data_IF_078907549934
#
_entry.id   IF_078907549934
#
_cell.length_a   1.000
_cell.length_b   1.000
_cell.length_c   1.000
_cell.angle_alpha   90.00
_cell.angle_beta   90.00
_cell.angle_gamma   90.00
#
_symmetry.space_group_name_H-M   'P 1'
#
loop_
_entity.id
_entity.type
_entity.pdbx_description
1 polymer ?
#
# COMPACT_ATOMS: atom_id res chain seq x y z
N UNK A 1 -15.44 -8.67 44.39
CA UNK A 1 -14.20 -8.49 43.19
C UNK A 1 -13.33 -9.49 43.97
N UNK A 2 -13.11 -10.47 43.92
CA UNK A 2 -11.91 -10.94 44.75
C UNK A 2 -10.78 -11.27 43.53
N UNK A 3 -10.10 -10.64 44.18
CA UNK A 3 -8.39 -9.90 43.27
C UNK A 3 -7.76 -11.15 43.17
N UNK A 4 -7.68 -12.06 42.12
CA UNK A 4 -6.25 -12.79 41.84
C UNK A 4 -5.09 -12.13 41.77
N UNK A 5 -4.26 -12.20 43.07
CA UNK A 5 -3.24 -11.44 43.39
C UNK A 5 -1.97 -12.55 42.79
N UNK A 6 -1.75 -13.98 42.32
CA UNK A 6 -0.74 -14.14 42.34
C UNK A 6 -1.23 -15.85 41.39
N UNK A 7 -0.79 -16.00 40.75
CA UNK A 7 -1.09 -17.79 39.73
C UNK A 7 0.31 -18.26 39.79
N UNK A 8 0.06 -19.50 40.42
CA UNK A 8 1.36 -20.93 41.16
C UNK A 8 0.91 -21.82 39.96
N UNK A 9 2.52 -21.83 39.27
CA UNK A 9 2.69 -22.85 38.33
C UNK A 9 3.80 -23.89 38.94
N UNK A 10 3.76 -25.28 38.51
CA UNK A 10 4.55 -26.11 38.34
C UNK A 10 5.84 -25.73 38.67
N UNK A 11 5.91 -25.58 37.14
CA UNK A 11 6.83 -25.40 36.25
C UNK A 11 6.70 -24.53 34.81
N UNK A 12 7.91 -23.27 34.27
CA UNK A 12 7.53 -22.10 33.51
C UNK A 12 6.99 -23.09 32.11
N UNK A 13 7.51 -24.58 31.74
CA UNK A 13 7.05 -24.81 30.60
C UNK A 13 5.60 -25.52 30.72
N UNK A 14 4.85 -25.42 31.84
CA UNK A 14 3.49 -25.56 31.94
C UNK A 14 2.71 -23.90 31.61
N UNK A 15 3.29 -23.00 31.75
CA UNK A 15 2.70 -21.71 32.04
C UNK A 15 2.54 -21.31 30.27
N UNK A 16 3.67 -21.74 29.11
CA UNK A 16 3.46 -20.95 27.66
C UNK A 16 4.56 -22.22 27.09
N UNK A 17 4.57 -22.07 25.87
CA UNK A 17 5.01 -23.52 25.09
C UNK A 17 6.25 -22.20 24.71
N UNK A 18 6.25 -21.41 24.70
CA UNK A 18 7.69 -20.47 24.37
C UNK A 18 8.28 -19.48 25.32
N UNK A 19 9.24 -18.92 25.07
CA UNK A 19 9.93 -17.70 25.61
C UNK A 19 9.01 -16.33 25.62
N UNK A 20 8.36 -16.24 24.08
CA UNK A 20 7.39 -15.26 23.83
C UNK A 20 6.10 -15.63 24.37
N UNK A 21 5.63 -16.41 24.47
CA UNK A 21 4.11 -16.97 25.31
C UNK A 21 4.26 -16.64 26.86
N UNK A 22 5.46 -16.76 27.12
CA UNK A 22 5.02 -16.76 29.06
C UNK A 22 5.53 -15.44 29.31
N UNK A 23 6.30 -14.44 28.24
CA UNK A 23 6.00 -12.85 28.42
C UNK A 23 4.78 -11.96 28.02
N UNK A 24 4.18 -12.64 26.95
CA UNK A 24 3.42 -12.10 26.38
C UNK A 24 2.30 -12.29 27.88
N UNK A 25 2.30 -13.59 28.43
CA UNK A 25 0.74 -14.05 29.06
C UNK A 25 1.22 -12.79 30.37
N UNK A 26 2.49 -13.32 31.06
CA UNK A 26 3.29 -12.11 31.88
C UNK A 26 2.88 -10.81 32.32
N UNK A 27 3.35 -9.99 31.06
CA UNK A 27 3.10 -8.62 30.57
C UNK A 27 1.50 -8.21 30.85
N UNK A 28 0.34 -9.22 30.32
CA UNK A 28 -0.95 -8.86 30.57
C UNK A 28 -1.23 -9.19 31.91
N UNK A 29 -0.24 -10.40 32.97
CA UNK A 29 -0.81 -10.22 34.59
C UNK A 29 -0.10 -9.09 35.21
N UNK A 30 0.81 -8.57 34.81
CA UNK A 30 1.23 -7.78 35.31
C UNK A 30 0.47 -6.48 35.13
N UNK A 31 0.25 -6.01 34.21
CA UNK A 31 -0.75 -4.92 34.15
C UNK A 31 -2.18 -5.04 34.95
N UNK A 32 -2.60 -5.73 35.15
CA UNK A 32 -3.46 -6.29 35.72
C UNK A 32 -3.38 -6.83 37.59
N UNK A 33 -1.67 -6.50 38.19
CA UNK A 33 -1.65 -6.63 39.42
C UNK A 33 -1.25 -7.98 39.71
N UNK A 34 -1.35 -9.04 38.93
CA UNK A 34 -1.12 -10.30 39.00
C UNK A 34 0.48 -11.09 39.02
N UNK A 35 1.05 -11.42 40.05
CA UNK A 35 1.74 -11.87 39.82
C UNK A 35 1.99 -13.36 39.67
N UNK A 36 3.39 -13.71 38.99
CA UNK A 36 3.72 -15.55 38.53
C UNK A 36 4.83 -16.06 39.56
N UNK A 37 4.26 -17.27 40.08
CA UNK A 37 5.13 -18.19 41.06
C UNK A 37 4.88 -19.29 40.40
N UNK A 38 6.62 -19.54 39.96
CA UNK A 38 6.95 -20.76 39.31
C UNK A 38 7.56 -21.78 40.74
N UNK A 39 7.54 -22.97 41.28
CA UNK A 39 7.89 -23.78 41.95
C UNK A 39 8.75 -24.94 41.87
N UNK A 40 9.26 -24.92 40.59
CA UNK A 40 10.38 -26.04 40.28
C UNK A 40 11.33 -25.16 40.12
N UNK A 41 10.90 -24.20 39.11
CA UNK A 41 12.05 -23.38 38.51
C UNK A 41 12.57 -21.96 39.45
N UNK A 42 11.89 -22.11 40.63
CA UNK A 42 12.07 -20.72 41.50
C UNK A 42 11.81 -19.87 41.59
N UNK A 43 11.02 -19.47 40.63
CA UNK A 43 10.94 -17.57 39.82
C UNK A 43 9.46 -17.00 40.54
N UNK A 44 10.11 -16.42 41.24
CA UNK A 44 8.68 -15.30 41.63
C UNK A 44 8.57 -13.75 40.86
N UNK A 45 7.66 -13.48 40.10
CA UNK A 45 7.81 -12.69 39.63
C UNK A 45 7.41 -11.28 40.27
N UNK A 46 6.83 -11.41 41.41
CA UNK A 46 7.33 -9.72 42.38
C UNK A 46 8.63 -9.19 42.86
N UNK A 47 9.71 -10.49 42.63
CA UNK A 47 10.83 -10.10 43.77
C UNK A 47 11.72 -9.96 42.60
N UNK A 48 12.57 -9.36 42.67
CA UNK A 48 13.47 -8.48 41.98
C UNK A 48 14.63 -9.57 41.09
N UNK A 49 14.28 -10.61 41.40
CA UNK A 49 15.51 -12.19 40.53
C UNK A 49 14.47 -12.28 39.80
N UNK A 50 13.23 -12.57 40.26
CA UNK A 50 12.24 -13.16 39.38
C UNK A 50 11.53 -12.25 38.11
N UNK A 51 12.03 -10.67 38.47
CA UNK A 51 11.92 -9.57 37.35
C UNK A 51 13.43 -9.57 35.97
N UNK A 52 14.50 -9.94 37.33
CA UNK A 52 15.67 -10.12 35.86
C UNK A 52 15.69 -11.34 34.85
N UNK A 53 14.84 -12.64 35.72
CA UNK A 53 14.40 -13.94 34.56
C UNK A 53 13.97 -13.74 33.65
N UNK A 54 12.51 -12.77 33.95
CA UNK A 54 11.71 -12.09 32.23
C UNK A 54 12.25 -11.11 31.76
N UNK A 55 13.32 -10.63 32.39
CA UNK A 55 14.15 -9.46 31.47
C UNK A 55 15.32 -10.76 30.45
N UNK A 56 15.70 -11.71 30.99
CA UNK A 56 16.65 -12.66 30.29
C UNK A 56 15.73 -13.33 29.47
N UNK A 57 14.92 -14.20 29.50
CA UNK A 57 13.55 -15.03 28.70
C UNK A 57 13.33 -13.70 27.60
N UNK A 58 12.80 -12.26 27.86
CA UNK A 58 12.95 -11.41 27.14
C UNK A 58 14.17 -11.34 26.11
N UNK A 59 14.94 -11.41 25.59
CA UNK A 59 16.08 -11.24 25.29
C UNK A 59 16.10 -12.61 24.57
N UNK A 60 16.38 -13.61 24.93
CA UNK A 60 16.18 -15.13 24.50
C UNK A 60 15.41 -15.11 23.31
N UNK A 61 14.28 -14.51 23.25
CA UNK A 61 12.89 -15.07 22.80
C UNK A 61 13.04 -13.40 21.51
N UNK A 62 13.89 -12.73 21.74
CA UNK A 62 14.34 -11.31 20.85
C UNK A 62 15.39 -12.60 19.98
N UNK A 63 15.91 -12.60 20.58
CA UNK A 63 17.41 -13.50 19.66
C UNK A 63 16.77 -14.63 18.99
N UNK A 64 15.64 -15.13 19.49
CA UNK A 64 14.85 -16.68 18.36
C UNK A 64 14.01 -15.98 17.60
N UNK A 65 13.68 -15.33 17.83
CA UNK A 65 12.82 -14.34 16.15
C UNK A 65 13.57 -13.69 15.47
N UNK A 66 15.26 -13.00 15.98
CA UNK A 66 15.72 -12.89 15.12
C UNK A 66 16.47 -13.55 14.20
N UNK A 67 16.78 -15.21 14.79
CA UNK A 67 17.56 -16.30 14.58
C UNK A 67 16.28 -16.75 13.16
N UNK A 68 15.35 -17.09 13.92
CA UNK A 68 14.27 -17.21 12.53
C UNK A 68 14.49 -16.57 11.79
N UNK A 69 14.23 -14.98 11.81
CA UNK A 69 14.17 -14.20 10.40
C UNK A 69 15.28 -14.16 9.63
N UNK A 70 16.66 -14.15 10.28
CA UNK A 70 17.50 -14.74 9.35
C UNK A 70 17.47 -15.95 8.76
N UNK A 71 17.25 -16.89 9.30
CA UNK A 71 17.11 -18.18 8.71
C UNK A 71 16.48 -18.11 7.31
N UNK A 72 14.98 -17.94 7.91
CA UNK A 72 13.70 -17.65 6.42
C UNK A 72 14.66 -16.47 5.61
N UNK A 73 14.85 -15.59 5.68
CA UNK A 73 15.46 -14.79 4.30
C UNK A 73 16.92 -15.95 3.85
N UNK A 74 17.71 -16.57 4.19
CA UNK A 74 18.82 -16.71 3.72
C UNK A 74 18.13 -18.30 2.92
N UNK A 75 17.00 -18.54 3.44
CA UNK A 75 16.51 -19.30 2.01
C UNK A 75 15.46 -18.91 1.30
N UNK A 76 14.80 -18.12 1.42
CA UNK A 76 14.63 -17.51 0.37
C UNK A 76 15.10 -16.70 -0.64
N UNK A 77 16.39 -16.22 -0.12
CA UNK A 77 17.72 -15.72 -1.05
C UNK A 77 18.14 -17.26 -1.65
N UNK A 78 18.50 -18.18 -1.15
CA UNK A 78 19.07 -19.57 -1.76
C UNK A 78 17.83 -20.10 -2.96
N UNK A 79 16.99 -19.83 -2.70
CA UNK A 79 15.26 -20.57 -3.52
C UNK A 79 15.57 -19.30 -4.69
N UNK A 80 15.77 -18.24 -4.53
CA UNK A 80 15.84 -17.18 -6.01
C UNK A 80 17.26 -17.22 -6.42
N UNK A 81 18.35 -18.01 -5.56
CA UNK A 81 19.50 -18.02 -6.81
C UNK A 81 19.33 -19.35 -7.19
N UNK A 82 18.50 -20.26 -6.89
CA UNK A 82 18.39 -21.57 -7.69
C UNK A 82 17.22 -21.20 -8.56
N UNK A 83 17.08 -20.16 -8.87
CA UNK A 83 15.80 -19.62 -10.22
C UNK A 83 14.31 -19.88 -9.54
N UNK A 84 13.81 -20.32 -8.38
CA UNK A 84 12.50 -20.83 -8.04
C UNK A 84 12.13 -19.48 -7.38
N UNK A 85 10.15 -19.92 -7.72
CA UNK A 85 9.89 -18.64 -7.36
C UNK A 85 9.54 -18.84 -6.05
N UNK A 86 9.38 -17.42 -5.20
CA UNK A 86 9.72 -17.39 -3.89
C UNK A 86 8.68 -17.24 -2.71
N UNK A 87 7.66 -17.91 -3.41
CA UNK A 87 6.16 -17.58 -3.07
C UNK A 87 5.30 -16.62 -3.18
N UNK A 88 4.26 -16.61 -2.42
CA UNK A 88 3.24 -15.51 -2.85
C UNK A 88 2.31 -15.48 -4.06
N UNK A 89 1.53 -14.51 -4.81
CA UNK A 89 0.91 -14.74 -5.67
C UNK A 89 1.69 -15.16 -6.75
N UNK A 90 1.31 -15.67 -8.01
CA UNK A 90 1.62 -15.88 -9.28
C UNK A 90 1.02 -14.59 -9.95
N UNK A 91 2.38 -13.77 -10.91
CA UNK A 91 2.39 -13.08 -11.38
C UNK A 91 1.15 -13.29 -12.60
N UNK A 92 0.60 -12.04 -12.88
CA UNK A 92 -0.66 -11.91 -14.14
C UNK A 92 -0.46 -13.30 -15.35
N UNK A 93 -0.91 -13.22 -15.86
CA UNK A 93 0.17 -14.45 -16.76
C UNK A 93 0.35 -15.74 -16.39
N UNK A 94 0.65 -16.29 -15.15
CA UNK A 94 1.47 -17.21 -14.13
C UNK A 94 0.20 -17.38 -13.39
N UNK A 95 0.15 -19.24 -13.39
CA UNK A 95 -0.47 -19.61 -12.51
C UNK A 95 0.30 -20.78 -11.67
N UNK A 96 0.61 -21.04 -10.11
CA UNK A 96 1.13 -21.55 -9.26
C UNK A 96 0.79 -23.14 -8.88
N UNK A 97 1.54 -23.86 -9.79
CA UNK A 97 1.11 -25.17 -9.50
C UNK A 97 2.18 -26.07 -8.95
N UNK A 98 2.14 -26.88 -7.58
CA UNK A 98 3.40 -26.77 -6.89
C UNK A 98 4.19 -26.55 -6.43
N UNK A 99 4.11 -24.86 -6.21
CA UNK A 99 5.79 -24.16 -6.13
C UNK A 99 5.65 -23.80 -7.26
N UNK A 100 5.96 -24.36 -8.51
CA UNK A 100 6.24 -23.80 -9.39
C UNK A 100 5.55 -22.68 -10.49
N UNK A 101 6.02 -22.05 -11.05
CA UNK A 101 5.25 -21.12 -12.03
C UNK A 101 4.95 -21.76 -13.70
N UNK A 102 3.73 -21.53 -13.54
CA UNK A 102 3.46 -22.64 -15.19
C UNK A 102 2.23 -21.19 -15.82
N UNK A 103 2.24 -20.71 -16.88
CA UNK A 103 2.06 -20.53 -17.98
C UNK A 103 0.14 -20.62 -18.07
N UNK A 104 -0.21 -19.29 -17.33
CA UNK A 104 -1.79 -19.45 -17.75
C UNK A 104 -2.52 -18.80 -19.25
N UNK A 105 -2.66 -19.94 -20.19
CA UNK A 105 -2.74 -19.56 -21.19
C UNK A 105 -3.77 -18.07 -21.76
N UNK A 106 -4.74 -17.75 -21.05
CA UNK A 106 -6.11 -16.85 -20.93
C UNK A 106 -5.48 -15.65 -20.62
N UNK A 107 -4.52 -15.80 -19.66
CA UNK A 107 -3.70 -14.37 -19.56
C UNK A 107 -2.54 -14.09 -20.26
N UNK A 108 -1.93 -15.10 -20.22
CA UNK A 108 -0.33 -14.98 -21.40
C UNK A 108 -0.50 -13.96 -22.54
N UNK A 109 -1.62 -14.61 -23.19
CA UNK A 109 -2.61 -13.63 -24.57
C UNK A 109 -2.56 -11.92 -24.25
N UNK A 110 -3.12 -11.58 -22.56
CA UNK A 110 -2.85 -10.18 -22.59
C UNK A 110 -1.56 -9.61 -22.48
N UNK A 111 -1.04 -10.53 -22.31
CA UNK A 111 0.22 -10.00 -21.57
C UNK A 111 1.31 -9.83 -22.31
N UNK A 112 1.47 -10.63 -23.84
CA UNK A 112 2.02 -10.79 -25.24
C UNK A 112 1.57 -9.52 -25.91
N UNK A 113 0.27 -9.42 -26.03
CA UNK A 113 -0.34 -7.71 -26.36
C UNK A 113 -0.25 -6.52 -25.63
N UNK A 114 0.10 -6.43 -24.46
CA UNK A 114 0.76 -5.13 -23.86
C UNK A 114 1.76 -5.21 -24.04
N UNK A 115 3.03 -6.36 -24.39
CA UNK A 115 4.51 -5.79 -24.45
C UNK A 115 4.21 -5.44 -26.47
N UNK A 116 3.80 -5.97 -27.23
CA UNK A 116 3.64 -6.27 -28.32
C UNK A 116 2.93 -4.18 -28.45
N UNK A 117 2.04 -4.06 -27.85
CA UNK A 117 1.78 -2.45 -28.26
C UNK A 117 2.04 -1.61 -27.68
N UNK A 118 3.29 -2.07 -26.62
CA UNK A 118 3.99 -0.89 -25.90
C UNK A 118 5.26 -0.57 -27.10
N UNK A 119 5.97 -1.80 -27.46
CA UNK A 119 6.82 -2.11 -28.00
C UNK A 119 6.59 -1.58 -29.72
N UNK A 120 6.02 -1.92 -30.38
CA UNK A 120 5.83 -1.57 -32.00
C UNK A 120 4.86 -0.46 -32.20
N UNK A 121 4.55 0.22 -31.17
CA UNK A 121 3.99 1.76 -30.85
C UNK A 121 4.35 3.09 -30.44
N UNK A 122 4.05 3.79 -30.38
CA UNK A 122 4.58 5.13 -29.72
C UNK A 122 3.79 5.23 -28.35
N UNK A 123 2.61 4.23 -28.19
CA UNK A 123 1.95 5.07 -27.24
C UNK A 123 2.68 4.36 -25.68
N UNK A 124 2.19 5.01 -25.06
CA UNK A 124 2.79 5.00 -23.49
C UNK A 124 1.96 4.16 -23.00
N UNK A 125 2.19 3.28 -21.10
CA UNK A 125 1.78 2.57 -20.46
C UNK A 125 -0.14 2.99 -20.58
N UNK A 126 -0.59 3.97 -20.35
CA UNK A 126 -1.82 4.70 -20.48
C UNK A 126 -2.36 4.80 -21.87
N UNK A 127 -1.41 4.43 -22.89
CA UNK A 127 -1.93 4.57 -24.44
C UNK A 127 -2.29 2.97 -24.11
N UNK A 128 -1.35 2.12 -23.61
CA UNK A 128 -1.95 0.36 -24.03
C UNK A 128 -2.82 0.45 -23.19
N UNK A 129 -3.29 0.50 -21.61
CA UNK A 129 -4.18 0.28 -20.87
C UNK A 129 -5.62 0.87 -21.45
N UNK A 130 -5.28 2.00 -22.60
CA UNK A 130 -6.58 2.38 -23.17
C UNK A 130 -7.01 1.63 -24.40
N UNK A 131 -5.89 0.97 -25.20
CA UNK A 131 -6.40 0.80 -26.36
C UNK A 131 -6.40 -0.98 -25.75
N UNK A 132 -6.30 -1.97 -24.73
CA UNK A 132 -7.07 -2.90 -23.91
C UNK A 132 -8.37 -2.88 -23.81
N UNK A 133 -8.81 -1.49 -23.04
CA UNK A 133 -9.95 -1.25 -22.92
C UNK A 133 -11.36 -1.02 -24.04
N UNK A 134 -10.40 -0.76 -25.09
CA UNK A 134 -11.14 -0.27 -26.09
C UNK A 134 -10.84 -1.73 -26.90
N UNK A 135 -10.73 -2.33 -27.42
CA UNK A 135 -10.22 -3.72 -27.21
C UNK A 135 -11.53 -5.05 -26.87
N UNK A 136 -11.96 -4.53 -25.25
CA UNK A 136 -12.37 -5.36 -24.62
C UNK A 136 -11.78 -6.48 -24.00
N UNK A 137 -10.43 -6.13 -24.02
CA UNK A 137 -9.19 -6.81 -23.45
C UNK A 137 -9.49 -6.81 -22.24
N UNK A 138 -10.29 -7.46 -21.25
CA UNK A 138 -10.21 -7.77 -20.05
C UNK A 138 -9.25 -8.57 -19.16
N UNK A 139 -9.17 -8.61 -17.53
CA UNK A 139 -8.27 -9.07 -16.68
C UNK A 139 -9.03 -10.03 -16.15
N UNK A 140 -9.13 -11.11 -16.24
CA UNK A 140 -9.18 -12.82 -15.35
C UNK A 140 -9.38 -12.41 -13.90
N UNK A 141 -10.44 -12.16 -13.39
CA UNK A 141 -11.00 -11.99 -11.96
C UNK A 141 -10.46 -12.98 -11.32
N UNK A 142 -8.72 -12.40 -10.21
CA UNK A 142 -8.23 -13.45 -9.23
C UNK A 142 -9.05 -13.14 -7.95
N UNK A 143 -8.54 -13.80 -6.71
CA UNK A 143 -9.53 -13.53 -5.73
C UNK A 143 -9.40 -11.92 -4.66
N UNK A 144 -8.25 -11.45 -5.37
CA UNK A 144 -8.35 -9.81 -4.31
C UNK A 144 -8.44 -8.76 -5.97
N UNK A 145 -9.34 -9.13 -6.76
CA UNK A 145 -9.10 -7.72 -7.72
C UNK A 145 -10.66 -7.72 -8.54
N UNK A 146 -11.20 -6.71 -7.83
CA UNK A 146 -12.87 -6.58 -8.50
C UNK A 146 -12.97 -6.10 -9.56
N UNK A 147 -11.24 -5.19 -9.87
CA UNK A 147 -11.71 -4.03 -11.43
C UNK A 147 -10.56 -5.13 -12.41
N UNK A 148 -12.11 -5.67 -13.47
CA UNK A 148 -11.24 -5.98 -15.08
C UNK A 148 -10.66 -5.18 -15.60
N UNK A 149 -10.42 -3.75 -15.32
CA UNK A 149 -9.54 -3.07 -16.62
C UNK A 149 -7.95 -2.67 -16.19
N UNK A 150 -7.26 -3.18 -16.83
CA UNK A 150 -5.65 -2.86 -16.71
C UNK A 150 -6.06 -1.08 -16.69
N UNK A 151 -5.23 -0.66 -15.74
CA UNK A 151 -4.64 0.71 -15.81
C UNK A 151 -3.18 1.36 -15.70
N UNK A 152 -2.80 2.22 -16.00
CA UNK A 152 -1.69 2.50 -16.39
C UNK A 152 0.02 2.14 -15.15
N UNK A 153 -0.96 1.76 -13.99
CA UNK A 153 0.03 1.53 -12.87
C UNK A 153 0.69 -0.09 -13.07
N UNK A 154 -0.13 -0.45 -13.28
CA UNK A 154 -0.06 -2.26 -13.60
C UNK A 154 -0.16 -2.71 -14.73
N UNK A 155 -0.03 -2.19 -15.85
CA UNK A 155 0.87 -2.13 -16.85
C UNK A 155 2.38 -1.84 -17.11
N UNK A 156 2.70 -0.77 -16.21
CA UNK A 156 4.29 -0.52 -15.88
C UNK A 156 4.65 -1.58 -15.15
N UNK A 157 3.88 -2.05 -13.61
CA UNK A 157 4.39 -3.10 -13.15
C UNK A 157 4.77 -4.47 -14.38
N UNK A 158 4.12 -4.60 -15.38
CA UNK A 158 4.04 -5.59 -15.95
C UNK A 158 5.40 -5.23 -17.31
N UNK A 159 5.58 -4.56 -17.45
CA UNK A 159 6.58 -4.43 -18.60
C UNK A 159 7.80 -4.23 -17.66
N UNK A 160 7.98 -3.73 -16.40
CA UNK A 160 9.38 -3.54 -15.69
C UNK A 160 9.93 -5.47 -15.17
N UNK A 161 8.51 -6.48 -15.27
CA UNK A 161 9.30 -7.41 -14.17
C UNK A 161 9.06 -8.67 -15.14
N UNK A 162 10.66 -9.01 -15.40
CA UNK A 162 11.54 -9.63 -15.97
C UNK A 162 11.30 -11.49 -15.46
N UNK A 163 9.97 -11.67 -14.68
CA UNK A 163 9.39 -12.74 -14.55
C UNK A 163 9.07 -13.37 -16.46
N UNK A 164 8.30 -12.24 -16.78
CA UNK A 164 8.02 -12.54 -18.20
C UNK A 164 9.23 -12.62 -19.66
N UNK A 165 10.50 -12.65 -18.98
CA UNK A 165 11.40 -13.19 -20.12
C UNK A 165 11.85 -14.17 -19.32
N UNK A 166 11.44 -14.82 -18.39
CA UNK A 166 11.83 -16.23 -17.58
C UNK A 166 13.01 -15.92 -16.45
N UNK A 167 12.62 -14.77 -16.13
CA UNK A 167 13.59 -14.59 -15.44
C UNK A 167 13.39 -14.53 -13.93
N UNK A 168 13.62 -14.37 -12.95
CA UNK A 168 13.71 -14.25 -11.46
C UNK A 168 14.61 -13.48 -10.70
N UNK A 169 13.58 -12.42 -10.18
CA UNK A 169 14.33 -11.18 -9.48
C UNK A 169 13.64 -11.37 -8.09
N UNK A 170 14.75 -10.90 -7.20
CA UNK A 170 14.34 -10.93 -5.79
C UNK A 170 15.24 -10.07 -5.05
N UNK A 171 14.25 -9.34 -3.97
CA UNK A 171 15.36 -8.23 -3.33
C UNK A 171 15.17 -6.77 -3.97
N UNK A 172 14.36 -6.91 -5.04
CA UNK A 172 14.33 -5.36 -6.00
C UNK A 172 13.64 -4.17 -5.23
N UNK A 173 12.93 -4.49 -3.83
CA UNK A 173 12.37 -3.22 -2.94
C UNK A 173 12.70 -3.68 -1.37
N UNK A 174 13.15 -2.90 -1.12
CA UNK A 174 13.02 -2.89 0.65
C UNK A 174 12.23 -1.91 1.36
N UNK A 175 11.81 -2.55 2.39
CA UNK A 175 10.52 -2.19 3.71
C UNK A 175 11.64 -1.14 4.22
N UNK A 176 11.79 -0.08 4.23
CA UNK A 176 12.60 1.20 5.46
C UNK A 176 11.29 1.69 6.31
N UNK A 177 12.20 1.85 7.42
CA UNK A 177 11.40 2.82 8.53
C UNK A 177 11.72 4.33 7.77
N UNK A 178 10.26 4.85 8.17
CA UNK A 178 10.91 6.58 8.11
C UNK A 178 11.14 6.94 9.07
N UNK A 179 12.25 7.38 9.13
CA UNK A 179 12.95 8.17 10.64
C UNK A 179 12.10 9.32 11.11
N UNK A 180 11.93 9.43 12.69
CA UNK A 180 11.32 9.98 12.75
C UNK A 180 9.65 9.83 13.08
N UNK A 181 9.53 8.27 13.00
CA UNK A 181 7.96 7.73 12.85
C UNK A 181 8.19 6.73 13.62
N UNK A 182 7.17 6.52 14.62
CA UNK A 182 6.77 4.58 15.24
C UNK A 182 6.88 3.99 13.99
N UNK A 183 5.56 3.84 13.57
CA UNK A 183 4.72 2.81 12.74
C UNK A 183 5.03 3.19 11.37
N UNK A 184 5.42 4.05 10.70
CA UNK A 184 5.68 4.61 9.13
C UNK A 184 6.52 3.54 8.83
N UNK A 185 6.43 2.60 7.25
CA UNK A 185 7.30 2.38 6.89
C UNK A 185 7.17 2.92 4.94
N UNK A 186 8.34 2.95 4.09
CA UNK A 186 8.42 3.25 3.16
C UNK A 186 9.14 2.29 1.77
N UNK A 187 8.61 1.55 0.65
CA UNK A 187 9.37 1.10 0.09
C UNK A 187 10.32 2.09 -0.89
N UNK A 188 11.40 1.33 -0.61
CA UNK A 188 12.86 2.09 -1.48
C UNK A 188 13.10 0.93 -2.84
N UNK A 189 13.03 1.09 -4.19
CA UNK A 189 13.79 0.55 -4.66
C UNK A 189 15.38 0.37 -4.63
N UNK A 190 15.61 -1.14 -4.58
CA UNK A 190 16.97 -1.43 -4.64
C UNK A 190 17.83 -1.57 -5.98
N UNK A 191 19.41 -1.24 -6.07
CA UNK A 191 19.54 -1.17 -7.30
C UNK A 191 20.99 -2.99 -7.38
N UNK A 192 20.78 -3.18 -6.24
CA UNK A 192 21.67 -4.05 -5.97
C UNK A 192 20.47 -5.66 -5.54
N UNK A 193 20.35 -6.11 -6.56
CA UNK A 193 19.03 -7.37 -6.36
C UNK A 193 19.86 -8.82 -7.05
N UNK A 194 19.00 -9.81 -6.53
CA UNK A 194 19.34 -10.99 -7.39
C UNK A 194 18.56 -11.23 -8.12
N UNK A 195 19.02 -11.27 -9.76
CA UNK A 195 18.53 -11.40 -10.69
C UNK A 195 19.14 -12.70 -12.04
N UNK A 196 18.26 -13.70 -12.04
CA UNK A 196 19.08 -14.97 -12.00
C UNK A 196 17.97 -15.39 -13.45
N UNK A 197 18.46 -16.70 -14.08
CA UNK A 197 16.92 -17.30 -15.05
C UNK A 197 16.17 -18.24 -14.15
N UNK A 198 15.23 -17.82 -14.54
CA UNK A 198 13.98 -18.51 -13.63
C UNK A 198 14.09 -20.56 -14.60
N UNK A 199 13.21 -21.01 -13.87
CA UNK A 199 12.74 -22.59 -13.74
C UNK A 199 11.53 -22.35 -14.58
N UNK A 200 10.95 -21.14 -15.16
CA UNK A 200 9.61 -21.40 -15.81
C UNK A 200 9.39 -20.81 -16.71
N UNK A 201 8.70 -21.05 -17.85
CA UNK A 201 8.54 -20.85 -19.31
C UNK A 201 8.27 -19.21 -19.40
N UNK A 202 9.06 -18.60 -20.37
CA UNK A 202 9.14 -17.20 -20.76
C UNK A 202 7.53 -16.82 -21.67
N UNK A 203 7.10 -15.94 -21.24
CA UNK A 203 5.51 -15.26 -22.67
C UNK A 203 6.89 -14.64 -22.63
N UNK A 204 7.19 -13.89 -23.01
CA UNK A 204 7.69 -13.03 -24.15
C UNK A 204 9.77 -13.34 -24.44
N UNK A 205 9.93 -13.01 -25.28
CA UNK A 205 11.19 -13.37 -26.00
C UNK A 205 12.06 -12.15 -24.94
N UNK A 206 13.45 -12.03 -24.61
CA UNK A 206 14.59 -11.03 -24.13
C UNK A 206 14.66 -10.29 -24.33
N UNK A 207 14.60 -10.20 -26.02
CA UNK A 207 14.90 -9.38 -26.87
C UNK A 207 13.66 -7.97 -26.59
N UNK A 208 12.61 -8.12 -26.63
CA UNK A 208 10.89 -8.07 -26.79
C UNK A 208 10.92 -7.25 -25.40
N UNK A 209 11.74 -8.06 -24.26
CA UNK A 209 11.40 -7.19 -22.57
C UNK A 209 12.62 -6.51 -22.91
N UNK A 210 13.65 -6.33 -23.44
CA UNK A 210 14.77 -5.13 -23.30
C UNK A 210 14.11 -4.20 -24.22
N UNK A 211 13.60 -3.71 -25.27
CA UNK A 211 13.35 -3.24 -25.99
C UNK A 211 12.37 -2.05 -24.94
N UNK A 212 11.15 -2.99 -24.17
CA UNK A 212 10.31 -2.34 -23.56
C UNK A 212 10.90 -1.49 -22.62
N UNK A 213 11.98 -1.84 -21.87
CA UNK A 213 13.01 -1.09 -20.76
C UNK A 213 13.53 0.13 -20.91
N UNK A 214 14.01 -0.15 -22.26
CA UNK A 214 14.71 0.98 -23.19
C UNK A 214 14.02 2.58 -23.37
N UNK A 215 12.70 1.50 -23.50
CA UNK A 215 11.44 2.86 -24.15
C UNK A 215 10.61 3.25 -22.66
N UNK A 216 10.97 2.40 -21.31
CA UNK A 216 10.42 2.78 -20.11
C UNK A 216 11.37 3.83 -19.38
N UNK A 217 13.02 3.73 -20.05
CA UNK A 217 13.92 4.74 -19.72
C UNK A 217 13.66 5.87 -20.24
N UNK A 218 13.52 6.17 -21.62
CA UNK A 218 13.13 6.92 -22.38
C UNK A 218 12.02 8.03 -21.91
N UNK A 219 10.90 7.33 -21.80
CA UNK A 219 9.86 7.64 -21.36
C UNK A 219 10.02 8.79 -20.05
N UNK A 220 10.76 8.14 -19.27
CA UNK A 220 10.86 8.38 -18.11
C UNK A 220 11.48 9.64 -18.02
N UNK A 221 13.21 9.95 -18.83
CA UNK A 221 13.59 10.90 -18.95
C UNK A 221 12.78 12.10 -19.59
N UNK A 222 11.42 12.05 -20.52
CA UNK A 222 10.69 12.88 -21.48
C UNK A 222 10.14 13.68 -19.91
N UNK A 223 9.52 12.73 -19.11
CA UNK A 223 8.20 12.98 -18.25
C UNK A 223 8.98 13.53 -16.59
N UNK A 224 10.25 13.51 -17.02
CA UNK A 224 10.89 13.61 -15.47
C UNK A 224 10.60 15.11 -14.77
N UNK A 225 9.81 14.98 -14.37
CA UNK A 225 8.42 16.34 -13.24
C UNK A 225 9.66 17.05 -12.36
N UNK A 226 10.55 18.09 -12.82
CA UNK A 226 11.03 19.24 -12.40
C UNK A 226 9.87 19.21 -10.90
N UNK A 227 10.87 19.37 -9.67
CA UNK A 227 9.93 19.01 -8.33
C UNK A 227 9.51 20.63 -8.66
N UNK A 228 8.28 20.43 -8.71
CA UNK A 228 7.70 21.93 -8.51
C UNK A 228 7.22 22.30 -7.32
N UNK A 229 8.47 23.99 -6.92
CA UNK A 229 8.23 23.96 -5.48
C UNK A 229 6.79 23.73 -4.66
N UNK A 230 7.08 24.32 -3.25
CA UNK A 230 5.81 24.18 -2.55
C UNK A 230 4.68 24.76 -2.53
N UNK A 231 4.74 25.79 -3.76
CA UNK A 231 4.23 26.91 -3.98
C UNK A 231 2.86 26.62 -4.75
N UNK A 232 2.05 25.51 -4.38
CA UNK A 232 0.98 25.08 -5.03
C UNK A 232 -0.10 25.51 -4.42
N UNK A 233 -0.82 26.39 -5.16
CA UNK A 233 -2.42 26.91 -4.77
C UNK A 233 -3.23 25.31 -3.95
N UNK A 234 -3.49 25.21 -2.83
CA UNK A 234 -4.09 24.54 -2.11
C UNK A 234 -6.06 24.85 -2.84
N UNK A 235 -6.41 23.94 -3.10
CA UNK A 235 -8.01 23.72 -3.59
C UNK A 235 -8.45 23.57 -2.64
N UNK A 236 -9.58 24.36 -1.90
CA UNK A 236 -10.35 24.13 -0.41
C UNK A 236 -11.22 22.89 -0.32
N UNK A 237 -11.52 22.05 -1.53
CA UNK A 237 -12.82 21.41 -1.71
C UNK A 237 -12.65 20.07 -2.32
N UNK A 238 -11.12 20.01 -2.80
CA UNK A 238 -10.75 19.07 -3.14
C UNK A 238 -10.34 17.79 -2.57
N UNK A 239 -11.25 16.85 -3.31
CA UNK A 239 -11.75 15.83 -2.61
C UNK A 239 -12.60 15.51 -1.44
N UNK A 240 -13.21 16.42 -1.13
CA UNK A 240 -14.48 16.88 -0.36
C UNK A 240 -15.70 16.57 -1.26
N UNK A 241 -15.79 17.51 -2.03
CA UNK A 241 -16.88 17.38 -3.22
C UNK A 241 -16.88 15.92 -4.14
N UNK A 242 -18.02 15.35 -4.24
CA UNK A 242 -18.14 13.98 -4.89
C UNK A 242 -18.74 14.60 -6.22
N UNK A 243 -18.62 13.70 -7.53
CA UNK A 243 -19.10 13.36 -9.00
C UNK A 243 -19.95 12.84 -8.33
N UNK A 244 -21.00 13.34 -9.20
CA UNK A 244 -22.58 13.17 -9.20
C UNK A 244 -22.86 11.74 -10.07
N UNK A 245 -22.02 11.50 -11.03
CA UNK A 245 -22.24 10.12 -11.28
C UNK A 245 -21.43 8.75 -11.02
N UNK A 246 -20.18 9.12 -10.22
CA UNK A 246 -19.30 7.74 -9.67
C UNK A 246 -19.06 8.36 -8.66
N UNK A 247 -19.71 9.22 -7.76
CA UNK A 247 -19.49 9.36 -6.16
C UNK A 247 -17.84 9.51 -5.85
N UNK A 248 -16.97 9.18 -6.61
CA UNK A 248 -15.70 9.35 -6.74
C UNK A 248 -14.96 11.43 -6.35
N UNK A 249 -14.29 11.42 -5.43
CA UNK A 249 -13.96 12.86 -4.89
C UNK A 249 -13.91 13.49 -6.07
N UNK A 250 -14.17 14.85 -6.34
CA UNK A 250 -13.09 15.86 -7.12
C UNK A 250 -12.17 16.71 -6.68
N UNK A 251 -11.37 16.87 -7.67
CA UNK A 251 -9.72 17.18 -7.34
C UNK A 251 -9.74 18.62 -8.45
N UNK A 252 -9.04 19.74 -7.75
CA UNK A 252 -8.65 20.60 -8.42
C UNK A 252 -7.68 20.86 -9.71
N UNK A 253 -7.79 21.52 -10.66
CA UNK A 253 -7.17 21.52 -11.86
C UNK A 253 -6.82 22.65 -12.39
N UNK A 254 -5.63 23.03 -12.87
CA UNK A 254 -5.74 24.35 -13.03
C UNK A 254 -5.74 24.20 -14.78
N UNK A 255 -6.08 25.39 -15.62
CA UNK A 255 -6.46 25.55 -16.94
C UNK A 255 -5.62 26.59 -17.58
N UNK A 256 -4.51 26.47 -18.12
CA UNK A 256 -3.37 27.33 -18.44
C UNK A 256 -4.01 27.25 -20.18
N UNK A 257 -4.16 28.57 -20.62
CA UNK A 257 -4.77 28.90 -21.86
C UNK A 257 -3.26 29.97 -22.34
N UNK A 258 -3.08 29.95 -23.49
CA UNK A 258 -2.14 30.93 -24.30
C UNK A 258 -2.78 31.84 -25.26
N UNK A 259 -2.90 33.07 -25.45
CA UNK A 259 -3.39 34.06 -25.97
C UNK A 259 -2.63 33.83 -27.89
N UNK A 260 -2.87 34.22 -28.91
CA UNK A 260 -2.41 33.40 -29.88
C UNK A 260 -0.87 34.59 -30.68
N UNK A 261 -1.01 35.79 -29.48
CA UNK A 261 0.42 36.39 -29.19
C UNK A 261 1.47 35.35 -28.57
N UNK A 262 1.36 34.32 -28.21
CA UNK A 262 1.97 33.60 -26.83
C UNK A 262 1.55 33.98 -25.40
N UNK A 263 1.28 35.32 -25.23
CA UNK A 263 1.10 35.54 -23.84
C UNK A 263 -0.45 34.45 -23.26
N UNK A 264 -0.17 34.56 -21.74
CA UNK A 264 -0.67 33.59 -20.89
C UNK A 264 -1.83 34.40 -20.51
N UNK A 265 -3.23 33.57 -20.56
CA UNK A 265 -4.67 34.41 -19.99
C UNK A 265 -4.29 34.36 -18.69
N UNK A 266 -5.13 35.24 -17.85
CA UNK A 266 -5.51 34.46 -16.17
C UNK A 266 -5.17 32.98 -15.81
N UNK A 267 -4.89 32.45 -15.16
CA UNK A 267 -5.29 30.75 -14.76
C UNK A 267 -6.28 30.54 -14.28
N UNK A 268 -7.23 30.02 -14.20
CA UNK A 268 -8.44 29.45 -14.39
C UNK A 268 -8.40 27.95 -13.51
N UNK A 269 -8.97 27.85 -12.30
CA UNK A 269 -9.07 26.81 -11.73
C UNK A 269 -10.80 25.89 -11.79
N UNK A 270 -10.35 25.02 -11.59
CA UNK A 270 -11.97 23.93 -11.71
C UNK A 270 -11.53 22.67 -10.90
N UNK A 271 -12.78 22.50 -10.68
CA UNK A 271 -12.96 21.50 -10.00
C UNK A 271 -12.95 19.71 -10.54
N UNK A 272 -13.08 18.99 -11.06
CA UNK A 272 -12.73 17.47 -12.42
C UNK A 272 -12.93 16.57 -10.98
N UNK A 273 -13.97 15.36 -11.98
CA UNK A 273 -14.10 13.74 -11.32
C UNK A 273 -12.75 13.74 -11.18
N UNK A 274 -12.03 12.80 -10.49
CA UNK A 274 -10.98 12.19 -10.35
C UNK A 274 -10.93 11.01 -11.83
N UNK A 275 -12.22 10.35 -11.67
CA UNK A 275 -11.61 9.13 -12.59
C UNK A 275 -12.47 10.05 -14.20
N UNK A 276 -12.33 11.40 -14.47
CA UNK A 276 -12.46 11.86 -15.68
C UNK A 276 -11.93 11.30 -17.10
N UNK A 277 -10.11 11.01 -16.51
CA UNK A 277 -9.28 10.08 -17.42
C UNK A 277 -9.40 9.09 -16.23
N UNK A 278 -9.10 7.53 -17.34
CA UNK A 278 -8.69 6.29 -16.61
C UNK A 278 -7.89 6.76 -15.54
N UNK A 279 -8.32 6.00 -14.31
CA UNK A 279 -7.26 6.10 -13.42
C UNK A 279 -7.95 4.52 -12.30
N UNK A 280 -6.51 4.03 -12.78
CA UNK A 280 -7.18 2.60 -11.62
C UNK A 280 -8.16 1.81 -12.25
N UNK A 281 -7.87 1.83 -13.58
CA UNK A 281 -8.86 1.28 -14.61
C UNK A 281 -10.69 1.46 -13.50
N UNK A 282 -10.54 2.64 -13.69
CA UNK A 282 -11.69 3.31 -13.25
C UNK A 282 -12.26 4.53 -14.09
N UNK A 283 -13.22 4.96 -15.39
CA UNK A 283 -13.30 5.54 -15.98
C UNK A 283 -14.69 6.57 -15.36
N UNK A 284 -14.93 7.88 -16.03
CA UNK A 284 -16.23 8.48 -15.74
C UNK A 284 -17.08 9.35 -16.81
N UNK A 285 -18.30 8.95 -16.54
CA UNK A 285 -18.56 9.58 -17.83
C UNK A 285 -18.81 11.49 -17.97
N UNK A 286 -18.84 11.50 -16.68
CA UNK A 286 -18.86 13.25 -15.74
C UNK A 286 -17.57 13.64 -16.56
N UNK A 287 -17.62 14.29 -17.59
CA UNK A 287 -16.56 15.32 -18.00
C UNK A 287 -16.76 17.05 -17.76
N UNK A 288 -18.08 16.78 -17.64
CA UNK A 288 -17.86 18.51 -17.06
C UNK A 288 -16.98 18.75 -15.71
N UNK A 289 -16.32 20.22 -16.39
CA UNK A 289 -15.21 20.52 -15.21
C UNK A 289 -16.86 22.08 -13.95
N UNK A 290 -16.49 22.08 -12.88
CA UNK A 290 -16.65 23.36 -12.16
C UNK A 290 -15.77 24.34 -12.12
N UNK A 291 -16.31 26.01 -12.06
CA UNK A 291 -14.59 26.58 -11.48
C UNK A 291 -15.17 26.44 -9.93
N UNK A 292 -13.77 26.54 -9.44
CA UNK A 292 -13.19 26.93 -8.27
C UNK A 292 -14.22 27.90 -7.47
N UNK A 293 -14.02 29.32 -8.08
CA UNK A 293 -14.41 30.35 -7.30
C UNK A 293 -15.87 30.00 -7.24
N UNK A 294 -16.99 29.76 -8.06
CA UNK A 294 -18.29 29.64 -8.02
C UNK A 294 -18.60 28.07 -6.93
N UNK A 295 -17.82 27.03 -6.72
CA UNK A 295 -17.83 25.77 -6.09
C UNK A 295 -17.87 26.56 -4.36
N UNK A 296 -16.66 27.14 -4.28
CA UNK A 296 -16.15 27.29 -3.34
C UNK A 296 -17.48 28.50 -2.00
N UNK A 297 -17.72 29.38 -3.08
CA UNK A 297 -18.89 30.77 -3.05
C UNK A 297 -20.21 30.02 -2.19
N UNK A 298 -20.81 29.22 -3.50
CA UNK A 298 -21.60 28.30 -3.19
C UNK A 298 -21.61 27.56 -2.00
N UNK A 299 -20.47 26.73 -1.52
CA UNK A 299 -19.94 26.47 -0.38
C UNK A 299 -20.10 26.83 0.80
N UNK A 300 -19.49 28.32 1.28
CA UNK A 300 -19.24 29.07 1.79
C UNK A 300 -20.55 29.33 2.49
N UNK A 301 -21.40 29.86 1.36
CA UNK A 301 -23.04 30.56 1.34
C UNK A 301 -24.18 29.42 2.22
N UNK A 302 -23.94 28.19 2.12
CA UNK A 302 -24.07 26.59 2.64
C UNK A 302 -23.92 26.73 3.98
N UNK A 303 -22.88 26.81 4.42
CA UNK A 303 -22.04 26.52 5.84
C UNK A 303 -22.83 27.52 6.53
N UNK A 304 -22.24 29.08 6.13
CA UNK A 304 -22.82 30.56 6.74
C UNK A 304 -24.25 29.98 6.91
N UNK A 305 -25.02 29.28 6.35
CA UNK A 305 -26.59 29.49 6.56
C UNK A 305 -26.83 28.09 7.48
N UNK A 306 -26.04 27.10 7.34
CA UNK A 306 -26.30 26.08 8.34
C UNK A 306 -25.72 26.06 9.96
N UNK A 307 -24.55 26.99 9.56
CA UNK A 307 -23.81 27.19 11.03
C UNK A 307 -24.74 28.27 11.81
N UNK A 308 -25.59 29.32 11.20
CA UNK A 308 -26.97 29.83 11.71
C UNK A 308 -27.97 29.37 12.12
N UNK A 309 -28.19 28.20 11.57
CA UNK A 309 -29.14 27.72 12.39
C UNK A 309 -29.15 26.81 13.35
N UNK A 310 -30.07 27.06 14.41
CA UNK A 310 -29.42 27.20 15.74
C UNK A 310 -30.11 25.42 16.13
N UNK A 311 -30.65 24.63 15.66
CA UNK A 311 -30.47 23.25 15.02
C UNK A 311 -30.04 22.04 14.55
N UNK A 312 -29.20 23.36 14.06
CA UNK A 312 -28.28 22.76 13.27
C UNK A 312 -26.78 22.90 14.50
N UNK A 313 -26.56 24.09 14.65
CA UNK A 313 -25.69 24.08 15.88
C UNK A 313 -25.70 22.81 17.33
N UNK A 314 -27.07 22.88 17.52
CA UNK A 314 -27.31 21.75 18.74
C UNK A 314 -27.04 20.38 18.00
N UNK A 315 -27.70 20.19 17.24
CA UNK A 315 -26.98 18.68 16.87
C UNK A 315 -26.03 18.72 16.81
N UNK A 316 -24.90 19.57 16.34
CA UNK A 316 -23.70 19.30 16.11
C UNK A 316 -23.02 18.95 17.19
N UNK A 317 -23.13 19.89 18.40
CA UNK A 317 -23.02 20.00 19.55
C UNK A 317 -23.01 19.24 20.11
N UNK A 318 -24.53 18.23 20.12
CA UNK A 318 -24.76 16.79 20.42
C UNK A 318 -23.27 15.79 20.22
N UNK A 319 -23.19 15.64 18.95
CA UNK A 319 -22.41 15.04 18.04
C UNK A 319 -20.52 15.44 18.68
N UNK A 320 -20.71 16.38 18.41
CA UNK A 320 -19.20 16.39 19.05
C UNK A 320 -19.02 15.69 20.47
N UNK A 321 -19.89 16.06 22.00
CA UNK A 321 -19.60 15.38 22.24
C UNK A 321 -19.62 14.43 23.06
N UNK A 322 -20.51 13.35 22.09
CA UNK A 322 -20.49 12.17 21.95
C UNK A 322 -19.46 11.59 21.16
N UNK A 323 -18.27 11.93 20.73
CA UNK A 323 -17.12 11.32 20.06
C UNK A 323 -16.15 12.45 21.02
N UNK A 324 -15.97 12.82 21.81
CA UNK A 324 -15.18 13.62 23.18
C UNK A 324 -15.12 12.06 24.24
N UNK A 325 -14.36 11.07 24.18
CA UNK A 325 -14.43 10.56 25.42
C UNK A 325 -13.79 10.56 26.39
N UNK A 326 -14.09 11.99 27.61
CA UNK A 326 -13.82 12.55 28.45
C UNK A 326 -13.50 11.36 29.56
N UNK A 327 -13.30 10.13 29.19
CA UNK A 327 -13.15 9.30 30.71
C UNK A 327 -11.89 8.63 30.46
N UNK A 328 -10.84 9.04 29.16
CA UNK A 328 -9.65 8.75 28.72
C UNK A 328 -8.95 9.89 29.22
N UNK A 329 -9.16 11.40 29.39
CA UNK A 329 -8.72 12.25 29.54
C UNK A 329 -8.78 12.90 31.62
N UNK A 330 -9.59 12.54 31.91
CA UNK A 330 -9.39 12.93 33.06
C UNK A 330 -8.93 11.56 34.45
N UNK A 331 -8.28 10.40 33.56
CA UNK A 331 -7.39 9.34 34.06
C UNK A 331 -6.14 10.00 33.84
N UNK A 332 -5.59 10.89 33.24
CA UNK A 332 -3.97 11.42 32.97
C UNK A 332 -3.40 12.76 33.74
N UNK A 333 -4.86 13.56 34.55
CA UNK A 333 -4.23 14.80 35.64
C UNK A 333 -4.84 14.05 37.11
#
# INVERSE_FOLDING_TARGET
KDGISFVLVFKLSRFGRNAADVLSTLQVMQDFGVNLICVEDGIDSSKDAGKLMISVLSAVAEIERENIRVQTMEGRIQKAREGKWNGGFAPYGYQLVEGKLQINEEEAKAISIIFEQYVKTDIGANGVAKYLENHGIHKIQRQNGKNPLFDAHLVRLILKNPVYCGKIAYGRRKTEKVHGTRNEYHLVEQDNYILVDGQHDAIIEEDVWQAAQVKLISHAKKYEHVNRGKDTKTHLLSGIVKCPVCGAGMYGNKSIKHKKDGTKYKDFYYYGCKHRTMTRGHKCDYKKQIREELLDDAVAEVIVKLVGNPKFAAMMQEKINCKVDTVTIDGEL
#
